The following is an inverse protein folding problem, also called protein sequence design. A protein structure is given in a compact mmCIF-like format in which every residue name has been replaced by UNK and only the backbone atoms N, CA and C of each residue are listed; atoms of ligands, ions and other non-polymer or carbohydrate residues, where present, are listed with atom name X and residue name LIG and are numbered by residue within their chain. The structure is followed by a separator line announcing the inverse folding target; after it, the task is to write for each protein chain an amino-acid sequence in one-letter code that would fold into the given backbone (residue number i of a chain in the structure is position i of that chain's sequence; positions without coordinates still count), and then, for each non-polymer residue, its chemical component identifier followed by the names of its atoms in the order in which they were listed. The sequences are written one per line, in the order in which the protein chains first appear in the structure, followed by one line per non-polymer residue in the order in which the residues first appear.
data_IF_516242600183
#
_entry.id   IF_516242600183
#
_cell.length_a   1.000
_cell.length_b   1.000
_cell.length_c   1.000
_cell.angle_alpha   90.00
_cell.angle_beta   90.00
_cell.angle_gamma   90.00
#
_symmetry.space_group_name_H-M   'P 1'
#
loop_
_entity.id
_entity.type
_entity.pdbx_description
1 polymer ?
#
# COMPACT_ATOMS: atom_id res chain seq x y z
N UNK A 1 17.38 21.22 -47.46
CA UNK A 1 17.59 22.54 -47.06
C UNK A 1 17.49 22.99 -45.67
N UNK A 2 18.89 23.27 -45.33
CA UNK A 2 19.82 24.10 -45.04
C UNK A 2 18.85 25.19 -43.89
N UNK A 3 19.35 25.27 -42.83
CA UNK A 3 20.07 26.63 -42.34
C UNK A 3 19.83 26.62 -41.01
N UNK A 4 20.53 26.60 -39.75
CA UNK A 4 21.82 27.16 -39.46
C UNK A 4 21.69 27.52 -38.14
N UNK A 5 23.16 26.96 -37.87
CA UNK A 5 24.12 27.58 -36.73
C UNK A 5 23.89 28.85 -36.07
N UNK A 6 23.97 28.95 -34.75
CA UNK A 6 24.71 30.57 -34.67
C UNK A 6 25.68 29.71 -33.14
N UNK A 7 26.67 29.88 -32.24
CA UNK A 7 27.67 29.93 -31.50
C UNK A 7 27.84 31.08 -31.49
N UNK A 8 27.86 31.59 -30.39
CA UNK A 8 28.59 32.84 -29.55
C UNK A 8 29.55 32.20 -28.52
N UNK A 9 30.60 32.43 -28.68
CA UNK A 9 31.71 32.23 -27.27
C UNK A 9 32.49 33.49 -27.34
N UNK A 10 33.00 33.54 -25.88
CA UNK A 10 33.77 34.68 -25.81
C UNK A 10 33.64 35.38 -24.56
N UNK A 11 33.90 35.72 -23.57
CA UNK A 11 35.59 36.52 -23.22
C UNK A 11 36.05 36.38 -21.82
N UNK A 12 37.02 36.13 -22.16
CA UNK A 12 38.03 35.96 -20.85
C UNK A 12 38.66 37.81 -20.71
N UNK A 13 38.51 37.81 -19.45
CA UNK A 13 39.23 38.94 -19.11
C UNK A 13 40.37 38.59 -17.56
N UNK A 14 41.83 38.39 -17.85
CA UNK A 14 42.81 38.39 -16.76
C UNK A 14 42.93 40.01 -16.51
N UNK A 15 43.14 40.17 -15.80
CA UNK A 15 44.23 41.39 -15.16
C UNK A 15 43.85 41.42 -13.42
N UNK A 16 45.22 41.67 -12.72
CA UNK A 16 46.52 41.85 -12.84
C UNK A 16 47.14 41.89 -10.89
N UNK A 17 47.70 42.07 -10.69
CA UNK A 17 48.91 41.53 -9.57
C UNK A 17 48.95 43.26 -8.86
N UNK A 18 48.82 43.33 -7.88
CA UNK A 18 49.76 43.93 -6.43
C UNK A 18 50.29 43.67 -5.64
N UNK A 19 51.39 43.53 -5.02
CA UNK A 19 52.23 42.78 -4.06
C UNK A 19 52.65 44.19 -3.49
N UNK A 20 52.42 44.63 -2.38
CA UNK A 20 53.33 45.57 -1.60
C UNK A 20 53.73 44.47 -0.41
N UNK A 21 55.23 44.54 -0.25
CA UNK A 21 56.12 44.49 0.80
C UNK A 21 56.15 45.55 1.34
N UNK A 22 55.67 45.83 2.85
CA UNK A 22 56.54 46.75 2.90
C UNK A 22 57.66 46.03 4.85
N UNK A 23 58.74 46.06 5.11
CA UNK A 23 59.66 45.59 5.83
C UNK A 23 59.19 45.58 7.07
N UNK A 24 59.72 45.58 8.11
CA UNK A 24 60.50 45.58 9.50
C UNK A 24 61.02 46.68 10.36
N UNK A 25 60.55 46.77 11.35
CA UNK A 25 62.11 46.67 12.13
C UNK A 25 61.22 46.58 13.82
N UNK A 26 62.25 46.17 14.29
CA UNK A 26 62.27 45.26 16.09
C UNK A 26 62.97 46.89 17.61
N UNK A 27 61.93 46.49 18.29
CA UNK A 27 61.90 47.16 19.50
C UNK A 27 62.33 46.00 20.87
N UNK A 28 63.25 46.39 21.47
CA UNK A 28 63.43 45.45 22.51
C UNK A 28 63.78 46.67 23.55
N UNK A 29 62.85 46.13 24.60
CA UNK A 29 63.74 46.48 26.49
C UNK A 29 62.20 46.47 26.84
N UNK A 30 62.13 46.41 27.87
CA UNK A 30 63.06 46.05 29.59
C UNK A 30 62.27 44.78 30.42
N UNK A 31 63.42 44.04 31.03
CA UNK A 31 62.79 43.43 32.35
C UNK A 31 62.44 44.07 33.39
N UNK A 32 61.29 43.38 33.88
CA UNK A 32 60.94 44.05 35.42
C UNK A 32 60.37 42.70 35.90
N UNK A 33 61.14 41.85 36.41
CA UNK A 33 60.90 40.57 37.89
C UNK A 33 59.85 41.24 38.69
N UNK A 34 59.15 40.94 39.09
CA UNK A 34 58.52 41.00 40.76
C UNK A 34 57.71 39.37 40.51
N UNK A 35 58.61 38.83 41.61
CA UNK A 35 57.72 37.88 42.15
C UNK A 35 56.52 37.63 42.97
N UNK A 36 55.12 37.75 42.32
CA UNK A 36 54.23 37.39 43.06
C UNK A 36 53.84 36.30 43.55
N UNK A 37 53.45 35.95 45.01
CA UNK A 37 53.48 35.05 45.72
C UNK A 37 51.80 33.94 44.73
N UNK A 38 52.06 33.36 44.17
CA UNK A 38 50.73 32.08 43.92
C UNK A 38 49.69 32.25 45.38
N UNK A 39 48.55 32.07 45.25
CA UNK A 39 47.86 31.80 46.16
C UNK A 39 47.03 30.63 46.46
N UNK A 40 46.85 29.72 47.21
CA UNK A 40 46.86 28.07 46.96
C UNK A 40 45.45 27.81 46.17
N UNK A 41 45.86 27.25 45.10
CA UNK A 41 45.08 26.37 44.19
C UNK A 41 43.64 25.92 45.12
N UNK A 42 42.85 26.44 45.16
CA UNK A 42 41.25 25.72 45.62
C UNK A 42 41.11 24.64 44.11
N UNK A 43 41.31 23.88 44.55
CA UNK A 43 40.56 22.58 43.69
C UNK A 43 39.14 22.64 43.40
N UNK A 44 38.81 23.69 42.00
CA UNK A 44 37.67 23.42 41.17
C UNK A 44 36.88 22.21 41.17
N UNK A 45 36.40 21.70 42.12
CA UNK A 45 35.73 20.16 41.87
C UNK A 45 35.00 21.02 40.53
N UNK A 46 35.27 20.40 39.22
CA UNK A 46 34.16 20.86 38.19
C UNK A 46 32.82 20.01 38.53
N UNK A 47 32.12 21.07 38.65
CA UNK A 47 30.96 20.47 38.67
C UNK A 47 30.62 19.90 37.59
N UNK A 48 30.05 18.20 37.00
CA UNK A 48 30.04 17.58 35.95
C UNK A 48 28.55 18.50 35.46
N UNK A 49 29.00 18.82 34.46
CA UNK A 49 28.39 19.61 33.44
C UNK A 49 26.54 18.65 33.86
N UNK A 50 25.74 19.16 33.86
CA UNK A 50 24.58 18.60 34.19
C UNK A 50 23.93 17.83 32.71
N UNK A 51 23.38 16.69 33.02
CA UNK A 51 22.88 15.45 32.06
C UNK A 51 22.23 16.98 30.74
N UNK A 52 22.87 16.96 29.87
CA UNK A 52 21.85 17.51 28.61
C UNK A 52 21.34 16.98 28.15
N UNK A 53 19.70 17.56 28.76
CA UNK A 53 18.34 16.93 27.73
C UNK A 53 18.54 17.71 26.53
N UNK A 54 18.41 16.58 25.62
CA UNK A 54 18.00 17.13 24.26
C UNK A 54 16.81 17.32 24.04
N UNK A 55 16.57 18.90 23.85
CA UNK A 55 15.17 19.05 23.05
C UNK A 55 14.81 19.31 21.89
N UNK A 56 13.71 18.54 21.25
CA UNK A 56 13.83 18.66 20.20
C UNK A 56 11.82 19.07 19.32
N UNK A 57 11.80 19.84 18.59
CA UNK A 57 10.17 20.03 18.26
C UNK A 57 9.47 18.80 17.69
N UNK A 58 9.01 18.53 18.16
CA UNK A 58 8.01 17.24 17.58
C UNK A 58 6.41 17.86 17.02
N UNK A 59 5.76 16.30 16.22
CA UNK A 59 4.53 16.76 15.82
C UNK A 59 3.52 15.87 16.06
N UNK A 60 2.50 15.89 16.97
CA UNK A 60 1.69 14.33 16.99
C UNK A 60 0.89 14.32 15.47
N UNK A 61 1.12 12.84 15.01
CA UNK A 61 0.58 12.30 13.73
C UNK A 61 -0.27 10.87 14.11
N UNK A 62 -1.05 11.08 13.73
CA UNK A 62 -2.11 9.46 13.45
C UNK A 62 -0.88 8.24 13.50
N UNK A 63 -1.59 7.18 13.33
CA UNK A 63 -0.08 6.18 13.37
C UNK A 63 -0.69 5.56 11.97
N UNK A 64 -1.56 5.61 11.53
CA UNK A 64 -2.12 5.77 9.88
C UNK A 64 -3.04 6.27 9.59
N UNK A 65 -2.86 6.92 8.33
CA UNK A 65 -3.48 8.17 7.83
C UNK A 65 -3.61 8.09 6.64
N UNK A 66 -5.23 7.71 5.52
CA UNK A 66 -5.50 7.23 4.80
C UNK A 66 -6.70 7.89 4.07
N UNK A 67 -6.47 8.49 2.58
CA UNK A 67 -6.99 9.20 1.64
C UNK A 67 -7.81 7.97 1.31
N UNK A 68 -9.37 7.86 1.02
CA UNK A 68 -10.32 7.13 0.19
C UNK A 68 -10.51 7.57 -0.83
N UNK A 69 -10.65 7.29 -2.14
CA UNK A 69 -10.96 7.73 -3.47
C UNK A 69 -11.71 6.46 -3.64
N UNK A 70 -12.70 6.96 -4.70
CA UNK A 70 -13.46 6.02 -5.51
C UNK A 70 -13.01 5.09 -6.74
N UNK A 71 -12.71 4.02 -6.82
CA UNK A 71 -12.58 3.44 -7.73
C UNK A 71 -13.55 3.11 -9.08
N UNK A 72 -14.59 3.43 -8.79
CA UNK A 72 -15.92 3.87 -9.40
C UNK A 72 -16.64 4.37 -9.61
N UNK A 73 -16.92 4.95 -11.05
CA UNK A 73 -18.14 6.50 -11.08
C UNK A 73 -19.59 5.90 -10.71
N UNK A 74 -20.25 6.87 -10.03
CA UNK A 74 -21.18 7.06 -10.06
C UNK A 74 -21.86 8.09 -9.03
N UNK A 75 -23.68 7.82 -9.18
CA UNK A 75 -23.88 8.75 -7.82
C UNK A 75 -23.56 8.27 -6.59
N UNK A 76 -23.52 8.63 -5.40
CA UNK A 76 -23.57 8.42 -4.13
C UNK A 76 -25.05 8.41 -3.10
N UNK A 77 -25.53 7.02 -3.42
CA UNK A 77 -26.71 6.75 -2.52
C UNK A 77 -26.73 6.62 -1.41
N UNK A 78 -25.86 6.68 -0.73
CA UNK A 78 -25.99 6.30 0.89
C UNK A 78 -24.25 6.76 1.34
N UNK A 79 -24.70 7.38 2.62
CA UNK A 79 -22.91 7.55 3.13
C UNK A 79 -23.54 7.54 4.84
N UNK A 80 -22.51 6.14 5.12
CA UNK A 80 -23.45 5.70 6.30
C UNK A 80 -22.09 6.24 7.74
N UNK A 81 -21.44 6.61 7.26
CA UNK A 81 -20.41 7.93 8.31
C UNK A 81 -19.93 9.29 7.74
N UNK A 82 -19.99 9.66 9.03
CA UNK A 82 -19.65 11.36 8.78
C UNK A 82 -18.52 11.48 10.12
N UNK A 83 -18.04 13.01 10.27
CA UNK A 83 -16.68 13.44 10.58
C UNK A 83 -17.00 13.30 12.19
N UNK A 84 -15.55 12.64 12.84
CA UNK A 84 -15.90 11.84 14.50
C UNK A 84 -16.45 10.38 14.45
N UNK A 85 -16.54 10.07 13.63
CA UNK A 85 -17.55 8.51 13.87
C UNK A 85 -16.05 7.79 13.76
N UNK A 86 -16.31 6.66 14.99
CA UNK A 86 -15.32 5.21 14.86
C UNK A 86 -15.50 4.25 14.07
N UNK A 87 -14.79 3.91 12.91
CA UNK A 87 -15.11 2.76 12.18
C UNK A 87 -14.32 2.08 12.11
N UNK A 88 -14.92 0.28 11.75
CA UNK A 88 -13.86 -0.74 12.05
C UNK A 88 -13.33 -0.86 11.01
N UNK A 89 -12.37 -1.95 10.11
CA UNK A 89 -12.05 -2.60 9.27
C UNK A 89 -13.30 -3.16 8.28
N UNK A 90 -13.37 -2.90 7.18
CA UNK A 90 -14.18 -3.29 6.79
C UNK A 90 -15.79 -2.57 6.24
N UNK A 91 -15.71 -1.84 7.27
CA UNK A 91 -16.86 -1.34 7.80
C UNK A 91 -17.69 -0.50 6.47
N UNK A 92 -18.93 -0.61 5.91
CA UNK A 92 -19.10 -0.01 4.80
C UNK A 92 -19.32 1.70 5.07
N UNK A 93 -18.83 2.76 4.70
CA UNK A 93 -18.83 4.54 4.70
C UNK A 93 -19.60 4.83 3.75
N UNK A 94 -19.36 4.69 2.46
CA UNK A 94 -20.32 5.12 1.54
C UNK A 94 -20.99 3.80 0.41
N UNK A 95 -21.72 3.87 0.02
CA UNK A 95 -22.88 3.22 -1.36
C UNK A 95 -22.71 3.56 -2.63
N UNK A 96 -21.66 4.04 -3.94
CA UNK A 96 -21.93 4.15 -4.75
C UNK A 96 -23.09 3.72 -5.58
N UNK A 97 -23.96 4.31 -6.32
CA UNK A 97 -24.89 3.28 -7.33
C UNK A 97 -24.32 3.84 -8.65
N UNK A 98 -24.24 2.04 -9.33
CA UNK A 98 -23.62 2.31 -10.87
C UNK A 98 -24.47 1.29 -11.13
N UNK A 99 -26.05 1.88 -11.85
CA UNK A 99 -26.62 0.99 -12.48
C UNK A 99 -26.54 0.16 -13.39
N UNK A 100 -25.41 0.88 -14.67
CA UNK A 100 -24.76 0.03 -15.96
C UNK A 100 -24.01 -0.94 -15.15
N UNK A 101 -22.94 -0.88 -14.19
CA UNK A 101 -22.18 -1.78 -13.97
C UNK A 101 -23.61 -2.97 -13.58
N UNK A 102 -24.51 -2.71 -13.08
CA UNK A 102 -25.89 -3.76 -12.07
C UNK A 102 -26.10 -4.55 -13.58
N UNK A 103 -26.29 -4.26 -14.21
CA UNK A 103 -26.94 -4.40 -15.57
C UNK A 103 -25.85 -5.14 -16.20
N UNK A 104 -24.61 -4.99 -16.14
CA UNK A 104 -23.40 -5.90 -16.64
C UNK A 104 -23.75 -7.19 -16.26
N UNK A 105 -23.23 -7.05 -15.00
CA UNK A 105 -23.36 -8.11 -14.32
C UNK A 105 -24.19 -9.20 -14.51
N UNK A 106 -25.70 -8.49 -14.51
CA UNK A 106 -26.73 -9.28 -15.11
C UNK A 106 -26.67 -10.17 -16.32
N UNK A 107 -26.08 -9.59 -17.09
CA UNK A 107 -25.72 -10.08 -18.75
C UNK A 107 -24.60 -11.06 -18.42
N UNK A 108 -23.44 -11.05 -17.55
CA UNK A 108 -22.49 -11.78 -17.45
C UNK A 108 -23.25 -12.95 -16.90
N UNK A 109 -24.21 -13.14 -15.75
CA UNK A 109 -24.33 -14.19 -15.27
C UNK A 109 -25.15 -14.93 -15.80
N UNK A 110 -25.84 -14.26 -17.06
CA UNK A 110 -27.24 -14.63 -18.07
C UNK A 110 -25.97 -15.42 -19.09
N UNK A 111 -24.89 -15.32 -19.38
CA UNK A 111 -24.03 -15.79 -20.48
C UNK A 111 -23.60 -16.99 -19.45
N UNK A 112 -23.25 -17.06 -18.10
CA UNK A 112 -23.01 -18.19 -17.36
C UNK A 112 -23.87 -18.79 -17.63
N UNK A 113 -25.08 -19.16 -17.72
CA UNK A 113 -26.51 -19.82 -17.63
C UNK A 113 -26.35 -20.33 -19.10
N UNK A 114 -26.05 -19.58 -20.18
CA UNK A 114 -25.84 -19.91 -21.69
C UNK A 114 -24.67 -21.22 -22.02
N UNK A 115 -23.49 -20.76 -21.33
CA UNK A 115 -22.33 -21.44 -21.11
C UNK A 115 -22.99 -23.02 -20.82
N UNK A 116 -23.03 -22.89 -19.56
CA UNK A 116 -23.74 -23.91 -18.71
C UNK A 116 -24.46 -25.00 -19.37
N UNK A 117 -25.94 -24.54 -19.82
CA UNK A 117 -26.56 -25.50 -20.77
C UNK A 117 -25.70 -25.24 -22.38
N UNK A 118 -25.23 -25.15 -22.70
CA UNK A 118 -23.85 -25.59 -23.95
C UNK A 118 -23.26 -26.78 -23.14
N UNK A 119 -22.77 -26.50 -22.75
CA UNK A 119 -21.98 -27.77 -21.77
C UNK A 119 -22.77 -28.66 -21.35
N UNK A 120 -23.85 -28.79 -20.90
CA UNK A 120 -25.25 -29.77 -20.69
C UNK A 120 -25.64 -30.62 -22.07
N UNK A 121 -25.53 -29.77 -23.27
CA UNK A 121 -25.68 -30.39 -24.34
C UNK A 121 -24.61 -31.19 -24.58
N UNK A 122 -23.74 -30.93 -25.13
CA UNK A 122 -22.28 -31.23 -25.55
C UNK A 122 -22.28 -32.50 -24.83
N UNK A 123 -22.79 -32.82 -23.04
CA UNK A 123 -22.43 -34.23 -22.25
C UNK A 123 -23.69 -35.02 -22.45
N UNK A 124 -25.02 -34.75 -23.48
CA UNK A 124 -25.91 -35.58 -23.77
C UNK A 124 -25.62 -35.93 -25.06
N UNK A 125 -25.26 -35.20 -25.84
CA UNK A 125 -24.49 -35.69 -27.34
C UNK A 125 -23.53 -36.43 -27.30
N UNK A 126 -22.13 -36.35 -25.89
CA UNK A 126 -21.23 -37.98 -25.90
C UNK A 126 -21.88 -38.72 -25.06
N UNK A 127 -22.92 -38.63 -24.60
CA UNK A 127 -23.48 -39.97 -24.07
C UNK A 127 -24.59 -40.97 -25.48
N UNK A 128 -25.12 -40.24 -26.52
CA UNK A 128 -25.76 -40.65 -27.68
C UNK A 128 -24.19 -41.26 -28.39
N UNK A 129 -23.49 -40.66 -28.73
CA UNK A 129 -22.25 -41.14 -29.46
C UNK A 129 -21.51 -42.55 -28.82
N UNK A 130 -21.39 -42.12 -27.45
CA UNK A 130 -21.04 -43.45 -26.78
C UNK A 130 -21.81 -44.97 -27.04
N UNK A 131 -23.14 -44.55 -27.17
CA UNK A 131 -24.39 -45.49 -27.23
C UNK A 131 -24.02 -46.13 -28.47
N UNK A 132 -23.99 -45.69 -29.51
CA UNK A 132 -23.97 -45.78 -30.94
C UNK A 132 -22.29 -46.56 -30.95
N UNK A 133 -21.47 -45.97 -30.58
CA UNK A 133 -20.25 -46.81 -30.55
C UNK A 133 -20.24 -48.14 -29.38
N UNK A 134 -21.16 -47.84 -28.67
CA UNK A 134 -21.45 -49.41 -27.89
C UNK A 134 -21.84 -50.50 -28.80
N UNK A 135 -23.29 -50.14 -29.90
CA UNK A 135 -23.70 -50.54 -30.41
C UNK A 135 -22.74 -51.36 -31.79
N UNK A 136 -21.80 -50.40 -32.30
CA UNK A 136 -20.64 -50.75 -33.58
C UNK A 136 -20.09 -52.35 -32.75
N UNK A 137 -19.63 -52.14 -31.26
CA UNK A 137 -18.87 -52.52 -31.04
C UNK A 137 -19.47 -54.37 -30.90
N UNK A 138 -20.76 -54.07 -30.36
CA UNK A 138 -21.40 -55.11 -29.79
C UNK A 138 -21.59 -55.96 -31.41
N UNK A 139 -22.10 -55.34 -32.62
CA UNK A 139 -22.38 -55.92 -34.09
C UNK A 139 -21.30 -56.54 -34.37
N UNK A 140 -19.94 -55.79 -34.25
CA UNK A 140 -18.44 -56.39 -35.16
C UNK A 140 -18.41 -57.58 -34.18
N UNK A 141 -18.58 -57.69 -32.83
CA UNK A 141 -18.28 -59.01 -32.17
C UNK A 141 -18.79 -60.26 -32.95
N UNK A 142 -20.72 -59.67 -33.06
CA UNK A 142 -21.60 -61.01 -33.42
C UNK A 142 -21.21 -61.23 -34.56
N UNK A 143 -20.92 -60.50 -35.41
CA UNK A 143 -20.41 -60.43 -37.06
C UNK A 143 -19.00 -61.46 -37.02
N UNK A 144 -17.80 -61.28 -36.17
CA UNK A 144 -16.77 -62.12 -36.49
C UNK A 144 -17.09 -63.35 -35.27
N UNK A 145 -17.66 -63.76 -34.41
CA UNK A 145 -18.06 -64.90 -34.28
C UNK A 145 -19.57 -65.83 -35.48
N UNK A 146 -19.78 -64.69 -36.12
CA UNK A 146 -20.42 -65.50 -37.46
C UNK A 146 -19.64 -65.84 -38.52
N UNK A 147 -18.47 -64.63 -38.81
CA UNK A 147 -17.34 -65.28 -39.30
C UNK A 147 -16.69 -66.59 -38.95
N UNK A 148 -16.60 -66.87 -38.00
CA UNK A 148 -15.78 -68.08 -37.43
C UNK A 148 -16.52 -69.22 -38.18
N UNK A 149 -17.93 -69.02 -38.60
CA UNK A 149 -18.75 -70.29 -38.36
C UNK A 149 -19.08 -69.83 -40.13
N UNK A 150 -18.36 -69.56 -41.00
CA UNK A 150 -18.81 -69.36 -42.55
C UNK A 150 -19.60 -68.12 -42.59
N UNK A 151 -20.43 -67.99 -41.76
CA UNK A 151 -21.80 -67.05 -42.25
C UNK A 151 -21.36 -65.85 -42.32
N UNK A 152 -20.44 -65.17 -42.90
CA UNK A 152 -20.22 -63.62 -43.50
C UNK A 152 -19.26 -63.53 -44.04
N UNK A 153 -18.86 -62.73 -44.92
CA UNK A 153 -17.36 -62.31 -45.79
C UNK A 153 -16.80 -61.52 -45.29
N UNK A 154 -15.43 -61.43 -45.33
CA UNK A 154 -14.22 -60.73 -45.24
C UNK A 154 -14.32 -59.77 -45.13
N UNK A 155 -15.25 -59.19 -46.02
CA UNK A 155 -15.33 -57.90 -46.53
C UNK A 155 -16.12 -56.96 -45.27
N UNK A 156 -17.25 -57.81 -45.05
CA UNK A 156 -18.17 -57.61 -44.35
C UNK A 156 -17.78 -56.98 -42.92
N UNK A 157 -16.44 -57.89 -42.48
CA UNK A 157 -15.93 -57.41 -41.09
C UNK A 157 -15.06 -56.19 -41.36
N UNK A 158 -14.61 -56.22 -42.93
CA UNK A 158 -13.83 -54.97 -42.90
C UNK A 158 -15.02 -53.84 -42.98
N UNK A 159 -16.08 -53.99 -43.80
CA UNK A 159 -16.82 -52.71 -43.42
C UNK A 159 -17.34 -52.54 -42.27
N UNK A 160 -17.15 -52.91 -40.96
CA UNK A 160 -17.97 -53.22 -39.75
C UNK A 160 -17.09 -52.53 -39.03
N UNK A 161 -15.77 -52.83 -39.03
CA UNK A 161 -14.42 -52.84 -38.57
C UNK A 161 -14.07 -50.91 -38.88
N UNK A 162 -14.20 -50.33 -39.71
CA UNK A 162 -14.82 -49.21 -40.69
C UNK A 162 -15.66 -48.41 -39.91
N UNK A 163 -16.60 -48.72 -39.87
CA UNK A 163 -17.86 -48.03 -39.21
C UNK A 163 -17.41 -48.02 -37.43
N UNK A 164 -16.55 -48.96 -37.21
CA UNK A 164 -16.31 -48.86 -35.60
C UNK A 164 -15.73 -47.60 -35.31
N UNK A 165 -14.83 -47.88 -36.05
CA UNK A 165 -13.57 -47.18 -36.14
C UNK A 165 -14.20 -45.84 -36.05
N UNK A 166 -14.76 -44.83 -37.23
CA UNK A 166 -15.85 -43.85 -37.43
C UNK A 166 -16.25 -43.33 -36.26
N UNK A 167 -17.05 -44.69 -35.63
CA UNK A 167 -17.57 -44.17 -34.30
C UNK A 167 -16.72 -43.97 -32.92
N UNK A 168 -15.74 -44.16 -32.65
CA UNK A 168 -14.27 -43.93 -31.92
C UNK A 168 -13.70 -42.78 -32.17
N UNK A 169 -13.83 -42.54 -33.66
CA UNK A 169 -13.32 -41.14 -34.27
C UNK A 169 -14.41 -40.24 -33.56
N UNK A 170 -15.35 -40.29 -33.93
CA UNK A 170 -16.59 -39.51 -33.43
C UNK A 170 -16.73 -39.21 -31.79
N UNK A 171 -16.65 -39.92 -31.27
CA UNK A 171 -16.74 -40.17 -29.63
C UNK A 171 -15.27 -39.46 -29.50
N UNK A 172 -14.32 -39.13 -29.63
CA UNK A 172 -13.36 -38.34 -29.44
C UNK A 172 -13.02 -36.66 -29.91
N UNK A 173 -14.35 -36.62 -31.27
CA UNK A 173 -14.74 -35.13 -31.20
C UNK A 173 -15.64 -34.96 -30.09
N UNK A 174 -16.84 -35.64 -29.87
CA UNK A 174 -17.43 -35.51 -28.77
C UNK A 174 -17.04 -34.86 -27.35
N UNK A 175 -15.92 -35.48 -27.08
CA UNK A 175 -15.00 -35.26 -26.08
C UNK A 175 -14.25 -33.61 -26.13
N UNK A 176 -13.79 -33.65 -27.25
CA UNK A 176 -13.36 -32.67 -27.53
C UNK A 176 -13.97 -31.22 -27.44
N UNK A 177 -15.61 -31.69 -28.00
CA UNK A 177 -16.74 -30.19 -27.93
C UNK A 177 -17.16 -30.04 -26.62
N UNK A 178 -16.95 -31.09 -25.53
CA UNK A 178 -16.80 -30.92 -24.01
C UNK A 178 -16.01 -29.78 -23.45
N UNK A 179 -14.82 -30.35 -23.85
CA UNK A 179 -13.72 -29.44 -23.24
C UNK A 179 -13.99 -27.98 -23.52
N UNK A 180 -14.41 -27.97 -25.38
CA UNK A 180 -14.24 -26.74 -25.70
C UNK A 180 -15.55 -25.82 -25.00
N UNK A 181 -16.60 -26.76 -24.50
CA UNK A 181 -18.23 -26.40 -23.83
C UNK A 181 -17.28 -25.54 -22.26
N UNK A 182 -16.43 -26.58 -21.76
CA UNK A 182 -15.93 -26.41 -20.46
C UNK A 182 -15.31 -25.20 -20.42
N UNK A 183 -14.10 -24.63 -21.52
CA UNK A 183 -13.25 -23.59 -21.56
C UNK A 183 -14.39 -22.27 -21.90
N UNK A 184 -15.42 -22.44 -22.46
CA UNK A 184 -15.95 -21.16 -22.40
C UNK A 184 -17.00 -20.97 -21.28
N UNK A 185 -17.00 -21.96 -20.42
CA UNK A 185 -17.95 -22.07 -19.53
C UNK A 185 -16.89 -21.11 -18.59
N UNK A 186 -15.65 -21.20 -18.64
CA UNK A 186 -14.47 -20.94 -17.39
C UNK A 186 -14.98 -19.51 -18.22
N UNK A 187 -14.35 -19.04 -19.11
CA UNK A 187 -14.22 -17.69 -19.63
C UNK A 187 -15.95 -16.80 -19.18
N UNK A 188 -16.59 -17.29 -19.18
CA UNK A 188 -18.12 -16.23 -19.23
C UNK A 188 -18.11 -16.53 -17.05
N UNK A 189 -17.85 -17.33 -16.80
CA UNK A 189 -17.22 -17.18 -15.12
C UNK A 189 -16.09 -16.19 -14.62
N UNK A 190 -15.08 -16.16 -15.54
CA UNK A 190 -14.64 -15.34 -15.07
C UNK A 190 -14.64 -13.97 -15.63
N UNK A 191 -15.17 -13.70 -16.75
CA UNK A 191 -16.21 -12.18 -16.90
C UNK A 191 -17.31 -12.09 -15.88
N UNK A 192 -17.74 -12.31 -15.39
CA UNK A 192 -18.81 -12.28 -14.61
C UNK A 192 -18.02 -12.27 -12.79
N UNK A 193 -16.89 -12.44 -12.79
CA UNK A 193 -15.96 -12.47 -11.71
C UNK A 193 -15.38 -11.18 -11.14
N UNK A 194 -15.26 -11.01 -12.88
CA UNK A 194 -14.49 -9.51 -12.96
C UNK A 194 -15.21 -8.17 -12.45
N UNK A 195 -17.05 -8.72 -13.11
CA UNK A 195 -17.31 -7.26 -12.85
C UNK A 195 -18.35 -7.34 -11.41
N UNK A 196 -18.20 -8.86 -10.61
CA UNK A 196 -18.47 -8.69 -9.30
C UNK A 196 -17.46 -7.68 -8.55
N UNK A 197 -16.03 -7.88 -9.12
CA UNK A 197 -15.24 -7.50 -8.17
C UNK A 197 -14.75 -5.35 -8.58
N UNK A 198 -15.45 -5.18 -9.44
CA UNK A 198 -16.00 -3.85 -9.90
C UNK A 198 -17.18 -3.85 -8.76
N UNK A 199 -17.87 -4.34 -9.08
CA UNK A 199 -19.46 -3.47 -8.09
C UNK A 199 -19.07 -3.56 -6.51
N UNK A 200 -17.78 -4.95 -6.35
CA UNK A 200 -17.18 -4.41 -4.79
C UNK A 200 -16.69 -3.01 -4.71
N UNK A 201 -15.75 -2.20 -5.82
CA UNK A 201 -15.33 -1.43 -5.43
C UNK A 201 -16.28 0.10 -5.60
N UNK A 202 -17.79 -0.78 -5.69
CA UNK A 202 -18.52 0.40 -5.55
C UNK A 202 -18.75 0.70 -4.23
N UNK A 203 -18.37 0.19 -2.74
CA UNK A 203 -18.46 0.27 -1.38
C UNK A 203 -17.39 1.21 -1.07
N UNK A 204 -17.83 1.59 -0.61
CA UNK A 204 -16.49 2.97 0.00
C UNK A 204 -16.39 2.25 1.74
N UNK A 205 -14.92 1.35 1.42
CA UNK A 205 -15.12 0.76 3.03
C UNK A 205 -13.63 1.43 4.13
N UNK A 206 -14.01 1.37 4.98
CA UNK A 206 -12.45 1.65 6.25
C UNK A 206 -11.54 0.75 6.27
N UNK A 207 -10.61 0.80 5.42
CA UNK A 207 -9.21 -0.38 5.26
C UNK A 207 -8.62 -0.60 6.85
N UNK A 208 -9.08 -0.05 7.69
CA UNK A 208 -8.61 -0.34 9.42
C UNK A 208 -9.58 0.01 10.11
N UNK A 209 -9.34 0.04 11.42
CA UNK A 209 -9.99 0.42 12.88
C UNK A 209 -9.86 1.97 13.28
N UNK A 210 -10.49 2.43 13.19
CA UNK A 210 -9.70 4.19 13.80
C UNK A 210 -10.94 5.29 13.50
N UNK A 211 -11.00 6.58 13.26
CA UNK A 211 -11.74 7.39 12.96
C UNK A 211 -12.15 8.45 11.39
N UNK A 212 -13.38 8.52 11.04
CA UNK A 212 -13.26 9.79 10.33
C UNK A 212 -12.70 11.30 10.81
N UNK A 213 -11.73 11.66 9.85
CA UNK A 213 -11.05 12.80 10.50
C UNK A 213 -11.94 14.07 9.42
N UNK A 214 -12.31 13.61 8.31
CA UNK A 214 -12.61 14.51 6.95
C UNK A 214 -13.35 13.65 5.98
N UNK A 215 -14.98 14.65 5.90
CA UNK A 215 -15.60 13.52 4.36
C UNK A 215 -15.76 15.26 3.67
N UNK A 216 -16.10 14.39 2.21
CA UNK A 216 -15.95 15.36 0.97
C UNK A 216 -17.11 14.68 0.47
N UNK A 217 -17.96 14.18 0.40
CA UNK A 217 -19.22 13.50 0.13
C UNK A 217 -20.47 13.87 0.51
N UNK A 218 -21.64 13.89 0.16
CA UNK A 218 -22.84 13.54 0.52
C UNK A 218 -23.93 12.80 -0.31
N UNK A 219 -24.94 12.25 -0.19
CA UNK A 219 -25.93 11.74 -1.01
C UNK A 219 -26.51 12.34 -1.76
N UNK A 220 -26.33 11.85 -3.08
CA UNK A 220 -26.88 12.58 -4.20
C UNK A 220 -25.18 12.83 -4.79
N UNK A 221 -24.16 13.34 -4.44
CA UNK A 221 -22.90 13.70 -5.49
C UNK A 221 -22.70 12.77 -6.40
N UNK A 222 -22.21 13.34 -7.58
CA UNK A 222 -21.54 12.44 -8.56
C UNK A 222 -20.29 12.19 -8.45
N UNK A 223 -19.99 11.15 -7.42
CA UNK A 223 -18.56 10.81 -7.66
C UNK A 223 -18.05 10.16 -8.97
N UNK A 224 -16.40 10.56 -9.22
CA UNK A 224 -15.85 10.27 -10.30
C UNK A 224 -14.88 9.39 -9.83
N UNK A 225 -14.45 8.25 -10.99
CA UNK A 225 -13.38 7.52 -10.18
C UNK A 225 -11.92 7.86 -10.02
N UNK A 226 -10.92 7.51 -9.41
CA UNK A 226 -9.70 8.03 -9.67
C UNK A 226 -9.11 7.42 -10.53
N UNK A 227 -8.92 8.17 -11.92
CA UNK A 227 -7.97 7.98 -12.83
C UNK A 227 -7.16 8.92 -12.36
N UNK A 228 -5.31 8.22 -13.24
CA UNK A 228 -4.33 8.98 -12.75
C UNK A 228 -3.86 10.21 -13.61
N UNK A 229 -4.49 10.46 -14.15
CA UNK A 229 -4.66 11.48 -15.11
C UNK A 229 -4.81 12.99 -14.48
N UNK A 230 -6.25 12.87 -13.41
CA UNK A 230 -6.35 13.87 -13.02
C UNK A 230 -6.53 14.39 -11.52
N UNK A 231 -6.30 15.19 -10.68
CA UNK A 231 -6.39 15.13 -9.64
C UNK A 231 -7.80 14.79 -8.96
N UNK A 232 -8.21 13.72 -8.14
CA UNK A 232 -9.37 13.88 -7.67
C UNK A 232 -9.42 13.95 -6.10
N UNK A 233 -10.61 14.47 -5.73
CA UNK A 233 -11.10 14.61 -4.29
C UNK A 233 -11.24 13.41 -3.15
N UNK A 234 -10.57 12.99 -2.83
CA UNK A 234 -10.87 11.69 -1.40
C UNK A 234 -12.27 12.30 -1.38
N UNK A 235 -12.81 11.01 -1.12
CA UNK A 235 -14.25 11.08 -0.39
C UNK A 235 -14.41 10.90 1.22
N UNK A 236 -13.29 10.29 1.80
CA UNK A 236 -13.10 10.28 3.09
C UNK A 236 -11.54 10.57 3.60
N UNK A 237 -11.22 11.08 4.82
CA UNK A 237 -10.01 10.43 5.28
C UNK A 237 -10.10 9.87 6.61
N UNK A 238 -9.69 8.48 6.96
CA UNK A 238 -9.62 7.68 7.89
C UNK A 238 -8.26 8.03 8.45
N UNK A 239 -8.02 7.83 9.82
CA UNK A 239 -7.16 8.09 10.95
C UNK A 239 -6.93 7.12 11.78
N UNK A 240 -6.07 6.17 12.05
CA UNK A 240 -5.69 5.42 13.05
C UNK A 240 -5.57 6.13 14.30
N UNK A 241 -5.84 6.52 15.45
CA UNK A 241 -5.59 7.51 16.65
C UNK A 241 -5.57 7.13 18.15
N UNK A 242 -5.70 5.21 17.85
CA UNK A 242 -5.31 4.56 19.37
C UNK A 242 -4.21 4.52 19.98
N UNK A 243 -3.01 4.76 18.71
CA UNK A 243 -1.98 4.88 18.95
C UNK A 243 -1.67 6.39 18.15
N UNK A 244 -1.20 7.13 18.57
CA UNK A 244 -0.08 8.03 17.50
C UNK A 244 1.77 8.45 17.79
N UNK A 245 1.90 8.88 16.55
CA UNK A 245 3.39 8.85 16.07
C UNK A 245 3.51 10.46 16.98
N UNK A 246 4.41 10.81 17.12
CA UNK A 246 5.47 11.65 17.15
C UNK A 246 6.32 11.91 16.51
N UNK A 247 6.71 12.92 15.64
CA UNK A 247 7.81 12.53 14.91
C UNK A 247 8.28 14.15 15.43
N UNK A 248 9.86 13.73 15.94
CA UNK A 248 10.62 14.72 16.60
C UNK A 248 11.83 15.35 15.51
N UNK A 249 12.62 16.14 15.06
CA UNK A 249 13.24 16.88 14.12
C UNK A 249 14.49 17.07 15.48
N UNK A 250 15.57 15.81 15.35
CA UNK A 250 16.85 15.83 16.06
C UNK A 250 17.55 16.88 15.55
N UNK A 251 18.37 17.47 16.07
CA UNK A 251 19.64 18.23 15.28
C UNK A 251 20.71 17.73 14.46
N UNK A 252 21.22 17.51 13.86
CA UNK A 252 22.47 16.86 13.38
C UNK A 252 23.97 16.78 14.75
N UNK A 253 23.93 17.79 15.16
CA UNK A 253 25.09 17.83 16.07
C UNK A 253 24.56 16.74 17.71
N UNK A 254 23.25 16.08 17.55
CA UNK A 254 22.87 15.29 18.46
C UNK A 254 22.18 13.89 17.74
N UNK A 255 22.09 13.93 16.67
CA UNK A 255 21.38 12.80 15.88
C UNK A 255 22.68 11.80 16.45
N UNK A 256 23.58 11.73 16.29
CA UNK A 256 24.56 10.23 17.00
C UNK A 256 24.56 9.84 17.93
N UNK A 257 23.92 10.39 18.90
CA UNK A 257 23.48 10.20 20.51
C UNK A 257 22.17 9.21 20.23
N UNK A 258 21.54 9.46 19.98
CA UNK A 258 19.68 9.17 19.68
C UNK A 258 20.30 7.65 19.16
N UNK A 259 19.13 6.48 19.71
CA UNK A 259 19.41 4.85 19.50
C UNK A 259 18.07 4.90 20.08
N UNK A 260 17.29 3.70 19.13
CA UNK A 260 17.00 2.74 19.25
C UNK A 260 16.53 2.27 20.81
N UNK A 261 15.24 3.01 21.48
CA UNK A 261 14.61 2.42 22.76
C UNK A 261 15.52 3.56 23.81
N UNK A 262 16.10 4.59 23.39
CA UNK A 262 16.20 5.57 24.02
C UNK A 262 15.09 5.83 25.26
N UNK A 263 14.67 6.55 26.26
CA UNK A 263 13.85 7.13 27.17
C UNK A 263 13.82 8.42 26.24
N UNK A 264 12.75 9.13 26.50
CA UNK A 264 11.73 10.41 25.56
C UNK A 264 10.82 10.65 26.61
N UNK A 265 10.65 12.22 26.76
CA UNK A 265 9.97 12.70 27.44
C UNK A 265 8.85 13.75 26.35
N UNK A 266 7.68 13.46 26.65
CA UNK A 266 6.84 13.72 25.54
C UNK A 266 5.93 15.24 25.83
N UNK A 267 6.64 16.55 25.58
CA UNK A 267 5.38 17.41 26.55
C UNK A 267 4.97 18.38 25.42
N UNK A 268 3.34 17.76 25.37
CA UNK A 268 2.07 18.36 24.74
C UNK A 268 2.17 20.04 24.64
N UNK A 269 1.96 21.01 24.30
CA UNK A 269 1.77 22.25 23.96
C UNK A 269 0.41 22.31 24.32
N UNK A 270 -0.52 23.26 25.54
CA UNK A 270 -1.51 23.25 25.43
C UNK A 270 -1.82 23.80 26.89
N UNK A 271 -2.98 24.36 27.23
CA UNK A 271 -3.83 24.49 28.97
C UNK A 271 -3.61 23.44 29.77
N UNK A 272 -3.31 22.33 29.31
CA UNK A 272 -3.35 21.02 29.61
C UNK A 272 -1.90 20.58 29.57
N UNK A 273 -0.69 21.25 30.02
CA UNK A 273 0.84 20.32 29.40
C UNK A 273 1.06 19.38 30.12
N UNK A 274 0.47 18.26 29.24
CA UNK A 274 0.47 16.82 29.68
C UNK A 274 2.27 16.11 29.20
N UNK A 275 2.75 15.58 30.37
CA UNK A 275 4.13 14.91 30.07
C UNK A 275 3.65 13.68 29.94
N UNK A 276 4.08 12.99 29.11
CA UNK A 276 3.80 11.57 28.33
C UNK A 276 5.33 11.17 28.19
N UNK A 277 5.59 9.93 29.26
CA UNK A 277 6.82 9.03 28.71
C UNK A 277 6.81 7.90 27.64
N UNK A 278 7.87 8.34 26.94
CA UNK A 278 7.77 7.25 25.87
C UNK A 278 9.24 6.79 25.46
N UNK A 279 9.40 5.75 24.70
CA UNK A 279 10.57 5.73 23.89
C UNK A 279 11.08 5.34 22.18
N UNK A 280 12.01 5.98 21.80
CA UNK A 280 12.28 5.48 20.36
C UNK A 280 12.18 4.64 19.74
N UNK A 281 11.01 4.84 18.82
CA UNK A 281 10.43 3.70 18.31
C UNK A 281 11.61 3.17 17.05
N UNK A 282 11.76 4.55 16.46
CA UNK A 282 12.34 4.37 14.81
C UNK A 282 13.00 5.50 14.69
N UNK A 283 14.34 5.67 13.89
CA UNK A 283 15.45 6.44 13.82
C UNK A 283 15.46 6.61 12.43
N UNK A 284 15.29 7.46 11.18
CA UNK A 284 15.21 7.62 10.33
C UNK A 284 17.14 7.34 9.10
N UNK A 285 17.76 7.02 10.39
CA UNK A 285 19.01 7.13 9.85
C UNK A 285 20.02 7.90 8.53
N UNK A 286 18.94 8.90 8.35
CA UNK A 286 19.43 10.01 7.23
C UNK A 286 18.70 11.18 8.26
N UNK A 287 19.83 12.38 6.93
CA UNK A 287 19.53 13.81 8.13
C UNK A 287 18.77 14.25 6.98
N UNK A 288 17.83 15.50 6.80
CA UNK A 288 17.12 16.36 6.21
C UNK A 288 18.24 17.08 5.46
N UNK A 289 18.46 17.39 4.22
CA UNK A 289 19.14 18.56 4.15
C UNK A 289 18.64 19.78 4.34
N UNK A 290 17.68 20.14 4.11
CA UNK A 290 16.78 21.43 4.15
C UNK A 290 17.10 22.41 5.71
N UNK A 291 16.50 20.84 6.54
CA UNK A 291 16.47 21.22 7.89
C UNK A 291 18.09 21.35 8.83
N UNK A 292 18.42 19.96 8.46
CA UNK A 292 20.00 19.69 9.35
C UNK A 292 19.08 18.74 10.30
N UNK A 293 18.12 18.12 10.17
CA UNK A 293 17.41 17.38 10.89
C UNK A 293 17.51 15.97 10.71
N UNK A 294 17.22 15.06 12.11
CA UNK A 294 17.07 13.52 11.93
C UNK A 294 16.13 13.40 12.21
N UNK A 295 15.01 12.59 11.75
CA UNK A 295 13.79 12.43 11.70
C UNK A 295 13.94 10.97 12.81
N UNK A 296 13.00 11.37 14.30
CA UNK A 296 12.91 10.33 15.45
C UNK A 296 11.05 10.18 15.44
N UNK A 297 10.86 8.49 15.42
CA UNK A 297 9.41 8.14 15.86
C UNK A 297 9.51 8.03 16.89
N UNK A 298 8.68 8.36 17.85
CA UNK A 298 7.76 7.61 18.60
C UNK A 298 6.57 7.21 19.28
N UNK A 299 6.21 6.36 19.21
CA UNK A 299 4.42 5.45 19.43
C UNK A 299 4.13 5.49 20.38
N UNK A 300 3.01 6.18 20.97
CA UNK A 300 2.13 6.51 22.04
C UNK A 300 1.29 5.81 22.47
N UNK A 301 0.79 5.45 23.03
CA UNK A 301 -0.85 4.66 23.07
C UNK A 301 -1.34 6.21 23.65
N UNK A 302 -2.75 5.96 23.10
CA UNK A 302 -3.23 7.07 23.00
C UNK A 302 -4.98 6.23 23.41
N UNK A 303 -4.97 5.66 24.56
CA UNK A 303 -6.54 5.03 25.06
C UNK A 303 -7.91 6.29 24.86
N UNK A 304 -7.46 6.78 25.77
CA UNK A 304 -8.06 8.47 25.73
C UNK A 304 -8.82 9.41 24.71
N UNK A 305 -8.23 9.07 23.47
CA UNK A 305 -7.70 10.11 22.28
C UNK A 305 -7.79 11.64 22.76
N UNK A 306 -6.97 12.24 23.29
CA UNK A 306 -6.91 13.19 24.11
C UNK A 306 -5.60 13.62 22.85
N UNK A 307 -4.58 12.69 22.52
CA UNK A 307 -3.33 13.35 21.70
C UNK A 307 -4.08 13.50 20.46
N UNK A 308 -4.32 14.47 20.02
CA UNK A 308 -5.10 14.19 18.23
C UNK A 308 -3.64 14.68 17.53
N UNK A 309 -4.09 13.94 16.13
CA UNK A 309 -3.03 14.40 15.17
C UNK A 309 -2.80 16.34 14.67
N UNK A 310 -1.73 16.58 14.50
CA UNK A 310 -1.92 18.15 14.38
C UNK A 310 -1.07 18.43 15.36
N UNK A 311 -1.23 17.84 16.40
CA UNK A 311 -1.09 18.88 17.70
C UNK A 311 0.92 18.61 17.38
N UNK A 312 1.26 20.11 18.32
CA UNK A 312 2.90 20.74 18.48
C UNK A 312 3.07 19.73 19.58
N UNK A 313 4.34 19.34 19.77
CA UNK A 313 5.27 18.61 21.27
C UNK A 313 6.03 19.19 21.09
N UNK A 314 7.17 19.15 22.31
CA UNK A 314 8.74 19.25 22.50
C UNK A 314 8.82 17.67 23.36
N UNK A 315 10.22 16.86 22.89
CA UNK A 315 10.49 15.93 23.20
C UNK A 315 11.59 16.63 23.49
N UNK A 316 12.32 16.00 24.81
CA UNK A 316 13.16 16.09 25.69
C UNK A 316 13.74 14.55 25.67
N UNK A 317 15.44 14.49 25.18
CA UNK A 317 15.74 12.52 25.24
C UNK A 317 16.78 12.85 26.53
N UNK A 318 16.62 12.13 27.41
CA UNK A 318 18.20 11.60 28.46
C UNK A 318 17.72 10.80 28.84
N UNK A 319 18.80 9.83 30.15
CA UNK A 319 18.55 9.03 30.52
C UNK A 319 18.40 9.33 31.91
N UNK A 320 18.16 10.29 32.55
CA UNK A 320 17.25 10.86 33.72
C UNK A 320 16.05 11.19 33.95
N UNK A 321 14.99 10.19 32.73
CA UNK A 321 13.47 10.15 33.01
C UNK A 321 13.39 8.86 33.68
N UNK A 322 13.33 8.85 34.52
CA UNK A 322 12.68 8.07 35.49
C UNK A 322 11.38 7.64 35.45
N UNK A 323 11.23 6.35 35.22
CA UNK A 323 9.46 5.54 34.74
C UNK A 323 8.87 5.93 35.78
N UNK A 324 7.99 6.64 35.57
CA UNK A 324 7.28 6.69 37.15
C UNK A 324 6.37 5.52 36.04
N UNK A 325 6.20 4.12 37.33
CA UNK A 325 5.41 3.49 36.85
C UNK A 325 4.16 3.66 37.25
N UNK A 326 3.06 3.78 36.42
CA UNK A 326 1.73 3.51 36.31
C UNK A 326 1.18 2.74 36.30
N UNK A 327 0.65 1.95 37.53
CA UNK A 327 0.03 0.75 37.90
C UNK A 327 -1.51 0.90 36.84
N UNK A 328 -1.13 0.13 36.18
CA UNK A 328 -2.57 -0.70 35.54
C UNK A 328 -3.64 -0.82 36.44
N UNK A 329 -4.64 -0.35 36.85
CA UNK A 329 -5.74 -0.95 37.05
C UNK A 329 -6.97 -1.03 36.28
#
# INVERSE_FOLDING_TARGET
MRHGRKIGAVAICLAGVAVLMVAAAPVAMAQNARAVQAPPATANVAASPPPMSLDAPATVQAFFATDLYAKESGYALQVNADIGDHVKAGQVLAVIDNPELKLQLLRAQAAVQQSNAALEVAKRRLIGMQADLTLQQVTLKRQEQLFAGKGVTAQQIDEQRAKQSVSNATLEVGRADILLAEANLQAAMADMHRLEALLQYTKIVAPFDGVVTKRFINPGDLVQAAISTRPTTPLFTCQKIDVVRVFADVPEASATSIRRGLPAQVRLYGPAAQTINGSVTRIAASLDAATRTMRVEIDLPNPDEKLLPGMYAQVSFGPEIVAVDVPVR
#
